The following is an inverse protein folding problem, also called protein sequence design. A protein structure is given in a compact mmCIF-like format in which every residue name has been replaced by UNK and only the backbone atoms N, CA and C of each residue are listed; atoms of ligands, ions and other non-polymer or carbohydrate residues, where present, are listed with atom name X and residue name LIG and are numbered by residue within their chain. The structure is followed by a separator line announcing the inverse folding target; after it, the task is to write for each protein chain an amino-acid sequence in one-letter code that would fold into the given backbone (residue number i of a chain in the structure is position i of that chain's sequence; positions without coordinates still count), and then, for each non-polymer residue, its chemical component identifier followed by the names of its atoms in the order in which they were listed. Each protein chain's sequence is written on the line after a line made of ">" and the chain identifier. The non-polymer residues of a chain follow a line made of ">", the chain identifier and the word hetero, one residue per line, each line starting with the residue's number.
data_IF_856527404239
#
_entry.id   IF_856527404239
#
_cell.length_a   1.000
_cell.length_b   1.000
_cell.length_c   1.000
_cell.angle_alpha   90.00
_cell.angle_beta   90.00
_cell.angle_gamma   90.00
#
_symmetry.space_group_name_H-M   'P 1'
#
loop_
_entity.id
_entity.type
_entity.pdbx_description
1 polymer ?
#
# COMPACT_ATOMS: atom_id res chain seq x y z
N UNK A 1 -34.36 2.86 -19.47
CA UNK A 1 -33.33 2.23 -18.47
C UNK A 1 -33.86 2.09 -16.95
N UNK A 2 -34.24 1.00 -16.23
CA UNK A 2 -34.83 1.60 -14.74
C UNK A 2 -33.94 2.10 -14.24
N UNK A 3 -34.25 2.84 -12.72
CA UNK A 3 -33.61 3.81 -11.90
C UNK A 3 -32.38 3.17 -11.41
N UNK A 4 -32.88 1.41 -10.79
CA UNK A 4 -31.85 0.45 -10.26
C UNK A 4 -30.96 0.30 -11.65
N UNK A 5 -31.08 0.02 -13.08
CA UNK A 5 -29.98 -0.13 -13.86
C UNK A 5 -29.20 1.02 -13.94
N UNK A 6 -29.69 2.29 -13.85
CA UNK A 6 -29.12 3.51 -13.92
C UNK A 6 -27.48 3.61 -12.68
N UNK A 7 -28.50 3.67 -11.82
CA UNK A 7 -27.64 3.45 -10.19
C UNK A 7 -26.44 2.72 -10.07
N UNK A 8 -26.68 1.39 -10.95
CA UNK A 8 -25.81 0.24 -10.69
C UNK A 8 -24.86 0.46 -11.61
N UNK A 9 -24.87 1.09 -12.94
CA UNK A 9 -23.96 1.66 -13.75
C UNK A 9 -23.39 2.62 -12.59
N UNK A 10 -23.63 3.64 -12.53
CA UNK A 10 -22.97 4.68 -11.94
C UNK A 10 -21.96 4.35 -11.02
N UNK A 11 -22.41 3.47 -9.83
CA UNK A 11 -21.67 2.56 -9.04
C UNK A 11 -20.18 1.43 -9.55
N UNK A 12 -20.98 0.99 -11.03
CA UNK A 12 -19.81 0.45 -11.69
C UNK A 12 -18.77 1.27 -11.63
N UNK A 13 -19.10 2.11 -12.68
CA UNK A 13 -18.25 3.21 -13.33
C UNK A 13 -17.28 3.57 -12.46
N UNK A 14 -17.98 4.40 -11.13
CA UNK A 14 -17.39 4.82 -9.52
C UNK A 14 -16.10 3.35 -9.41
N UNK A 15 -16.05 2.21 -9.37
CA UNK A 15 -15.31 1.24 -8.84
C UNK A 15 -14.37 0.92 -10.35
N UNK A 16 -14.90 1.41 -11.62
CA UNK A 16 -13.79 0.98 -12.40
C UNK A 16 -12.50 2.64 -12.49
N UNK A 17 -13.41 3.00 -11.79
CA UNK A 17 -12.46 4.59 -12.18
C UNK A 17 -11.63 4.38 -11.36
N UNK A 18 -11.83 3.79 -10.09
CA UNK A 18 -10.90 3.85 -8.43
C UNK A 18 -9.83 2.39 -9.16
N UNK A 19 -10.21 1.06 -9.82
CA UNK A 19 -9.28 0.46 -10.08
C UNK A 19 -8.38 0.63 -11.03
N UNK A 20 -8.72 1.31 -11.64
CA UNK A 20 -7.75 2.13 -12.61
C UNK A 20 -6.34 3.64 -12.48
N UNK A 21 -7.35 3.94 -11.10
CA UNK A 21 -6.19 4.93 -10.95
C UNK A 21 -5.44 3.88 -10.10
N UNK A 22 -6.05 2.78 -9.24
CA UNK A 22 -4.77 1.82 -7.99
C UNK A 22 -3.55 0.92 -9.01
N UNK A 23 -4.20 0.68 -10.25
CA UNK A 23 -3.64 -0.42 -11.43
C UNK A 23 -2.57 0.82 -11.90
N UNK A 24 -2.98 1.92 -12.44
CA UNK A 24 -2.09 3.08 -12.69
C UNK A 24 -0.94 3.47 -11.89
N UNK A 25 -1.04 3.64 -10.66
CA UNK A 25 -0.42 3.97 -8.68
C UNK A 25 0.31 2.81 -9.33
N UNK A 26 0.00 1.62 -8.90
CA UNK A 26 0.84 0.17 -8.91
C UNK A 26 1.91 -0.10 -10.21
N UNK A 27 1.86 0.53 -11.48
CA UNK A 27 2.38 0.05 -12.49
C UNK A 27 3.16 1.52 -13.15
N UNK A 28 3.03 2.74 -11.88
CA UNK A 28 4.16 3.81 -12.51
C UNK A 28 3.44 4.22 -13.76
N UNK A 29 2.47 3.83 -14.17
CA UNK A 29 1.39 4.62 -15.77
C UNK A 29 0.41 5.32 -15.85
N UNK A 30 0.39 6.92 -16.71
CA UNK A 30 -0.69 7.53 -16.42
C UNK A 30 -2.19 6.56 -16.60
N UNK A 31 -3.18 7.13 -15.87
CA UNK A 31 -4.29 6.68 -16.00
C UNK A 31 -4.81 7.18 -16.97
N UNK A 32 -5.68 6.29 -18.20
CA UNK A 32 -5.92 6.49 -19.36
C UNK A 32 -7.79 6.97 -18.48
N UNK A 33 -7.74 8.25 -17.74
CA UNK A 33 -8.92 8.38 -17.21
C UNK A 33 -8.84 9.98 -17.72
N UNK A 34 -10.04 10.40 -18.64
CA UNK A 34 -10.39 12.11 -18.51
C UNK A 34 -11.68 12.52 -18.42
N UNK A 35 -11.68 13.29 -17.92
CA UNK A 35 -13.13 13.61 -17.44
C UNK A 35 -14.06 14.26 -18.35
N UNK A 36 -13.32 14.68 -19.48
CA UNK A 36 -14.22 15.24 -20.75
C UNK A 36 -14.41 13.72 -21.38
N UNK A 37 -14.24 12.87 -21.11
CA UNK A 37 -14.65 11.46 -22.16
C UNK A 37 -16.13 10.64 -21.19
N UNK A 38 -16.18 11.19 -20.68
CA UNK A 38 -17.47 10.00 -19.95
C UNK A 38 -18.65 11.41 -19.02
N UNK A 39 -19.62 10.99 -18.94
CA UNK A 39 -21.09 12.10 -18.34
C UNK A 39 -21.59 11.38 -17.18
N UNK A 40 -21.33 10.26 -16.82
CA UNK A 40 -21.22 9.56 -15.66
C UNK A 40 -21.44 10.04 -14.67
N UNK A 41 -22.69 10.39 -14.08
CA UNK A 41 -22.74 10.97 -13.07
C UNK A 41 -22.42 10.35 -11.03
N UNK A 42 -21.80 10.96 -10.35
CA UNK A 42 -21.56 10.20 -9.46
C UNK A 42 -22.65 9.11 -8.91
N UNK A 43 -22.38 8.30 -8.41
CA UNK A 43 -23.43 6.96 -7.23
C UNK A 43 -24.56 8.09 -6.48
N UNK A 44 -26.06 7.45 -6.00
CA UNK A 44 -26.85 8.28 -5.15
C UNK A 44 -26.20 7.45 -3.56
N UNK A 45 -26.28 8.49 -2.62
CA UNK A 45 -26.23 8.19 -1.43
C UNK A 45 -27.25 6.98 -0.67
N UNK A 46 -27.04 5.96 -1.11
CA UNK A 46 -28.60 5.22 -0.94
C UNK A 46 -27.86 3.19 -0.43
N UNK A 47 -28.59 2.87 0.07
CA UNK A 47 -28.74 1.79 0.63
C UNK A 47 -29.00 0.57 -0.71
N UNK A 48 -28.29 -0.91 -0.62
CA UNK A 48 -28.47 -1.68 -1.55
C UNK A 48 -30.01 -2.35 -1.44
N UNK A 49 -30.64 -2.65 -0.43
CA UNK A 49 -32.03 -2.81 -0.04
C UNK A 49 -32.74 -2.06 -0.09
N UNK A 50 -32.47 -0.45 -0.42
CA UNK A 50 -33.57 0.13 -0.41
C UNK A 50 -33.97 0.54 -1.86
N UNK A 51 -33.43 -0.46 -2.83
CA UNK A 51 -33.62 -0.02 -4.24
C UNK A 51 -34.09 -1.44 -4.84
N UNK A 52 -34.94 -1.92 -5.36
CA UNK A 52 -35.41 -2.69 -6.20
C UNK A 52 -35.90 -2.39 -7.66
N UNK A 53 -36.43 -4.14 -8.16
CA UNK A 53 -36.95 -3.40 -9.99
C UNK A 53 -38.29 -2.77 -9.85
N UNK A 54 -38.75 -2.47 -8.89
CA UNK A 54 -39.70 -1.73 -8.71
C UNK A 54 -39.85 0.31 -8.65
N UNK A 55 -37.95 0.36 -8.37
CA UNK A 55 -37.96 1.40 -8.15
C UNK A 55 -38.05 2.45 -9.24
N UNK A 56 -39.19 3.33 -9.21
CA UNK A 56 -39.08 4.97 -9.93
C UNK A 56 -38.70 6.07 -9.41
N UNK A 57 -38.16 5.77 -8.05
CA UNK A 57 -37.32 7.27 -7.62
C UNK A 57 -36.54 7.12 -6.72
N UNK A 58 -35.26 7.38 -6.34
CA UNK A 58 -34.33 7.25 -5.65
C UNK A 58 -34.79 8.82 -4.26
N UNK A 59 -34.25 8.09 -3.15
CA UNK A 59 -34.39 9.27 -2.20
C UNK A 59 -32.82 9.32 -1.69
N UNK A 60 -31.74 9.66 -2.06
CA UNK A 60 -30.47 9.75 -1.05
C UNK A 60 -30.36 9.84 -0.20
N UNK A 61 -30.05 9.35 1.19
CA UNK A 61 -29.62 10.35 2.02
C UNK A 61 -28.42 11.13 2.25
N UNK A 62 -28.41 12.43 2.97
CA UNK A 62 -27.65 13.64 2.87
C UNK A 62 -25.93 12.89 3.04
N UNK A 63 -24.91 13.88 2.52
CA UNK A 63 -23.69 13.29 2.57
C UNK A 63 -23.28 12.80 3.43
N UNK A 64 -23.57 13.65 4.72
CA UNK A 64 -23.14 13.06 5.84
C UNK A 64 -23.89 11.70 7.18
N UNK A 65 -24.48 11.15 5.93
CA UNK A 65 -25.13 9.99 6.07
C UNK A 65 -24.32 9.24 5.85
N UNK A 66 -23.93 7.74 7.07
CA UNK A 66 -23.28 6.91 6.04
C UNK A 66 -24.60 5.72 5.60
N UNK A 67 -23.98 4.91 4.21
CA UNK A 67 -24.43 3.92 2.91
C UNK A 67 -23.26 3.16 2.94
N UNK A 68 -24.44 1.96 2.35
CA UNK A 68 -22.95 1.16 1.36
C UNK A 68 -22.45 2.07 0.65
N UNK A 69 -22.79 2.81 0.08
CA UNK A 69 -22.76 3.64 -0.70
C UNK A 69 -21.09 4.62 -1.01
N UNK A 70 -21.25 4.92 0.70
CA UNK A 70 -20.44 6.38 1.12
C UNK A 70 -18.95 6.07 0.78
N UNK A 71 -18.32 4.76 0.47
CA UNK A 71 -17.04 4.48 0.43
C UNK A 71 -16.53 5.10 -0.79
N UNK A 72 -17.51 4.62 -1.72
CA UNK A 72 -17.32 5.05 -3.27
C UNK A 72 -17.76 6.33 -3.59
N UNK A 73 -18.43 7.03 -2.86
CA UNK A 73 -18.43 8.88 -2.85
C UNK A 73 -17.23 9.56 -2.53
N UNK A 74 -16.62 8.96 -1.07
CA UNK A 74 -15.50 9.65 -0.75
C UNK A 74 -14.02 9.12 -1.47
N UNK A 75 -14.25 8.38 -2.42
CA UNK A 75 -13.45 7.77 -3.05
C UNK A 75 -13.13 8.82 -3.78
N UNK A 76 -14.22 8.83 -4.93
CA UNK A 76 -14.63 9.95 -6.08
C UNK A 76 -14.03 11.74 -5.26
N UNK A 77 -14.25 12.17 -4.16
CA UNK A 77 -13.91 12.91 -3.92
C UNK A 77 -12.61 13.57 -3.83
N UNK A 78 -11.53 12.21 -3.78
CA UNK A 78 -10.28 12.58 -4.47
C UNK A 78 -9.59 12.31 -5.63
N UNK A 79 -10.85 11.95 -6.23
CA UNK A 79 -10.44 11.14 -7.47
C UNK A 79 -9.36 11.80 -8.82
N UNK A 80 -9.76 13.54 -8.36
CA UNK A 80 -9.29 14.41 -9.20
C UNK A 80 -7.96 14.70 -9.29
N UNK A 81 -7.74 14.79 -7.45
CA UNK A 81 -6.61 15.03 -6.59
C UNK A 81 -5.57 13.83 -7.28
N UNK A 82 -6.12 12.72 -6.70
CA UNK A 82 -5.24 11.30 -7.26
C UNK A 82 -4.50 11.10 -8.91
N UNK A 83 -5.97 11.47 -9.91
CA UNK A 83 -5.38 11.55 -11.57
C UNK A 83 -4.16 12.62 -11.08
N UNK A 84 -4.04 13.62 -11.15
CA UNK A 84 -3.21 15.10 -10.75
C UNK A 84 -1.64 14.59 -10.92
N UNK A 85 -1.98 13.55 -9.36
CA UNK A 85 -0.72 13.14 -9.22
C UNK A 85 0.16 11.91 -9.92
N UNK A 86 -1.02 11.65 -10.27
CA UNK A 86 -0.49 10.14 -11.49
C UNK A 86 0.04 10.75 -12.76
N UNK A 87 -0.50 11.89 -13.12
CA UNK A 87 -0.11 13.01 -14.54
C UNK A 87 1.18 13.23 -14.13
N UNK A 88 1.45 13.95 -13.32
CA UNK A 88 2.61 14.79 -12.34
C UNK A 88 3.56 13.08 -12.20
N UNK A 89 3.63 12.30 -11.56
CA UNK A 89 4.60 11.01 -11.51
C UNK A 89 5.12 10.30 -12.91
N UNK A 90 4.31 10.35 -13.97
CA UNK A 90 4.26 9.85 -15.11
C UNK A 90 4.77 10.83 -16.27
N UNK A 91 5.05 11.81 -15.83
CA UNK A 91 5.27 12.85 -16.84
C UNK A 91 7.35 12.56 -17.19
N UNK A 92 7.07 12.05 -18.31
CA UNK A 92 8.37 11.75 -18.97
C UNK A 92 9.62 12.96 -18.33
N UNK A 93 9.21 14.61 -18.96
CA UNK A 93 10.17 15.45 -19.72
C UNK A 93 9.82 16.61 -18.62
N UNK A 94 9.22 16.80 -17.74
CA UNK A 94 9.12 18.00 -16.83
C UNK A 94 9.94 17.35 -15.09
N UNK A 95 10.58 18.51 -14.40
CA UNK A 95 11.02 18.00 -13.14
C UNK A 95 9.97 18.52 -12.08
N UNK A 96 9.83 17.70 -11.46
CA UNK A 96 8.77 17.79 -10.44
C UNK A 96 9.16 18.49 -9.44
N UNK A 97 8.37 19.95 -9.17
CA UNK A 97 8.44 21.00 -8.68
C UNK A 97 7.97 20.67 -7.22
N UNK A 98 8.65 21.19 -6.23
CA UNK A 98 8.52 20.73 -4.94
C UNK A 98 7.31 21.23 -4.11
N UNK A 99 6.79 22.65 -5.16
CA UNK A 99 5.55 23.12 -4.60
C UNK A 99 4.23 22.71 -4.88
N UNK A 100 4.28 21.79 -5.97
CA UNK A 100 3.03 20.77 -6.35
C UNK A 100 3.42 19.94 -5.59
N UNK A 101 4.05 19.25 -5.50
CA UNK A 101 4.32 18.29 -4.31
C UNK A 101 3.22 18.45 -3.05
N UNK A 102 4.20 19.82 -2.34
CA UNK A 102 3.44 20.33 -1.36
C UNK A 102 1.87 20.86 -1.50
N UNK A 103 1.33 21.20 -2.38
CA UNK A 103 0.02 21.73 -3.15
C UNK A 103 -0.91 20.10 -3.11
N UNK A 104 -0.37 19.15 -4.03
CA UNK A 104 -1.36 18.02 -3.75
C UNK A 104 -1.25 17.09 -2.62
N UNK A 105 -0.18 17.20 -1.59
CA UNK A 105 -0.08 16.69 -0.39
C UNK A 105 -1.53 17.25 0.04
N UNK A 106 -1.46 18.56 0.27
CA UNK A 106 -2.25 19.08 1.27
C UNK A 106 -3.87 18.83 0.44
N UNK A 107 -3.75 18.75 -0.78
CA UNK A 107 -5.41 17.86 -1.00
C UNK A 107 -5.59 16.82 -0.48
N UNK A 108 -4.62 15.96 -0.72
CA UNK A 108 -4.65 14.70 0.09
C UNK A 108 -4.29 14.58 1.71
N UNK A 109 -4.45 15.40 2.55
CA UNK A 109 -4.25 15.74 3.14
C UNK A 109 -5.75 16.10 4.03
N UNK A 110 -6.18 16.81 3.41
CA UNK A 110 -7.33 17.46 3.33
C UNK A 110 -8.79 16.48 3.24
N UNK A 111 -8.92 15.88 2.09
CA UNK A 111 -9.66 14.77 1.95
C UNK A 111 -9.46 13.33 2.80
N UNK A 112 -8.01 13.19 3.46
CA UNK A 112 -7.92 12.32 4.42
C UNK A 112 -8.37 12.54 5.73
N UNK A 113 -8.13 13.92 6.14
CA UNK A 113 -9.27 14.51 7.25
C UNK A 113 -10.56 14.39 7.09
N UNK A 114 -11.15 14.66 5.99
CA UNK A 114 -12.93 15.17 5.71
C UNK A 114 -13.33 13.90 6.24
N UNK A 115 -12.81 12.68 5.29
CA UNK A 115 -13.10 11.41 5.17
C UNK A 115 -13.37 11.23 7.02
N UNK A 116 -11.72 10.54 7.66
CA UNK A 116 -11.53 10.04 8.77
C UNK A 116 -12.57 10.88 10.01
N UNK A 117 -12.68 12.27 9.62
CA UNK A 117 -13.91 12.75 10.39
C UNK A 117 -15.52 12.28 10.35
N UNK A 118 -15.93 12.03 8.78
CA UNK A 118 -16.72 11.64 8.41
C UNK A 118 -16.84 9.92 9.24
N UNK A 119 -16.20 8.97 9.32
CA UNK A 119 -15.78 7.81 9.67
C UNK A 119 -16.52 8.05 11.02
N UNK A 120 -15.72 8.92 11.87
CA UNK A 120 -15.85 9.21 13.24
C UNK A 120 -17.23 9.01 13.85
N UNK A 121 -17.92 10.47 13.46
CA UNK A 121 -19.16 10.29 13.21
C UNK A 121 -20.23 9.66 12.92
N UNK A 122 -19.77 8.74 12.18
CA UNK A 122 -20.83 7.20 11.84
C UNK A 122 -20.01 5.96 12.82
N UNK A 123 -19.18 5.98 13.52
CA UNK A 123 -19.23 4.58 14.18
C UNK A 123 -20.34 4.00 14.53
N UNK A 124 -21.16 4.10 15.22
CA UNK A 124 -21.92 3.51 15.44
C UNK A 124 -23.30 3.55 14.07
N UNK A 125 -22.96 3.71 13.08
CA UNK A 125 -23.86 3.86 11.62
C UNK A 125 -23.47 2.90 10.84
N UNK A 126 -22.36 1.68 11.51
CA UNK A 126 -22.10 0.53 10.60
C UNK A 126 -20.50 0.76 9.56
N UNK A 127 -20.04 1.83 10.38
CA UNK A 127 -18.36 1.93 9.81
C UNK A 127 -17.47 1.07 10.56
N UNK A 128 -16.89 0.19 9.85
CA UNK A 128 -16.18 -0.85 10.63
C UNK A 128 -14.76 -0.43 10.57
N UNK A 129 -13.76 -0.93 11.20
CA UNK A 129 -12.13 -0.95 11.49
C UNK A 129 -11.96 -1.47 9.59
N UNK A 130 -13.07 -2.57 9.05
CA UNK A 130 -12.20 -2.87 7.74
C UNK A 130 -12.61 -1.79 7.07
N UNK A 131 -13.34 -0.91 6.71
CA UNK A 131 -14.12 0.42 6.09
C UNK A 131 -13.01 1.68 6.24
N UNK A 132 -12.34 1.89 7.31
CA UNK A 132 -11.22 2.91 7.73
C UNK A 132 -9.74 1.97 7.40
N UNK A 133 -9.63 1.18 7.36
CA UNK A 133 -8.49 0.78 6.96
C UNK A 133 -8.16 0.53 5.64
N UNK A 134 -9.65 0.16 4.52
CA UNK A 134 -9.24 0.00 3.71
C UNK A 134 -9.15 1.69 2.82
N UNK A 135 -10.31 2.52 3.43
CA UNK A 135 -10.18 4.05 2.86
C UNK A 135 -8.94 4.40 3.04
N UNK A 136 -8.39 4.31 3.80
CA UNK A 136 -6.81 4.78 4.91
C UNK A 136 -5.79 4.46 3.43
N UNK A 137 -5.73 2.94 3.24
CA UNK A 137 -4.74 2.23 2.41
C UNK A 137 -4.91 2.70 1.07
N UNK A 138 -6.04 3.24 0.70
CA UNK A 138 -6.34 3.37 -1.16
C UNK A 138 -6.08 4.97 -1.27
N UNK A 139 -6.46 5.55 -0.39
CA UNK A 139 -6.14 7.20 -0.65
C UNK A 139 -4.41 7.15 -0.08
N UNK A 140 -3.91 7.14 0.74
CA UNK A 140 -2.85 7.43 1.66
C UNK A 140 -1.65 6.80 0.89
N UNK A 141 -1.77 5.78 0.09
CA UNK A 141 -0.26 5.28 -0.13
C UNK A 141 0.01 5.70 -1.69
N UNK A 142 -0.80 6.81 -2.28
CA UNK A 142 0.19 7.69 -3.37
C UNK A 142 0.51 8.48 -3.07
N UNK A 143 0.61 9.04 -1.28
CA UNK A 143 1.68 10.56 -0.81
C UNK A 143 3.12 9.57 -0.75
N UNK A 144 2.95 8.20 -1.00
CA UNK A 144 4.69 7.64 -0.86
C UNK A 144 5.72 8.23 -2.15
N UNK A 145 4.58 7.28 -3.49
CA UNK A 145 5.63 7.65 -4.55
C UNK A 145 5.70 9.06 -4.91
N UNK A 146 4.90 9.99 -4.54
CA UNK A 146 4.84 11.49 -4.51
C UNK A 146 5.73 12.42 -3.66
N UNK A 147 6.17 11.97 -2.75
CA UNK A 147 7.17 12.34 -2.24
C UNK A 147 8.68 12.04 -1.98
N UNK A 148 8.67 10.46 -2.69
CA UNK A 148 9.83 9.64 -2.46
C UNK A 148 11.10 10.40 -3.82
N UNK A 149 10.87 11.44 -4.85
CA UNK A 149 11.96 11.93 -5.46
C UNK A 149 12.66 13.04 -4.18
N UNK A 150 11.54 13.92 -2.57
CA UNK A 150 12.14 14.59 -2.05
C UNK A 150 12.88 14.14 -0.84
N UNK A 151 12.22 12.91 -0.56
CA UNK A 151 12.48 12.18 0.68
C UNK A 151 13.71 12.01 0.67
N UNK A 152 14.42 11.18 -0.77
CA UNK A 152 15.53 11.01 -1.13
C UNK A 152 16.59 11.86 -0.69
N UNK A 153 16.64 12.95 -0.90
CA UNK A 153 17.30 14.26 -0.75
C UNK A 153 17.18 14.65 0.60
N UNK A 154 16.34 14.53 1.26
CA UNK A 154 16.31 14.82 2.86
C UNK A 154 17.72 15.08 3.84
N UNK A 155 18.42 14.15 3.59
CA UNK A 155 19.64 14.08 4.38
C UNK A 155 21.19 15.05 3.74
N UNK A 156 20.83 15.58 2.27
CA UNK A 156 21.76 16.40 2.05
C UNK A 156 21.38 17.76 1.66
N UNK A 157 19.70 17.53 1.52
CA UNK A 157 18.56 18.86 1.46
C UNK A 157 17.87 19.00 2.82
N UNK A 158 18.05 19.31 4.01
CA UNK A 158 17.12 19.89 5.15
C UNK A 158 15.82 20.60 4.33
N UNK A 159 15.46 21.09 3.59
CA UNK A 159 14.29 21.43 3.07
C UNK A 159 13.79 20.58 2.67
N UNK A 160 13.60 19.18 2.83
CA UNK A 160 12.88 17.96 1.66
C UNK A 160 12.97 17.23 3.52
N UNK A 161 12.97 17.50 4.12
CA UNK A 161 12.34 16.55 5.41
C UNK A 161 11.10 16.16 5.91
N UNK A 162 10.42 17.29 5.71
CA UNK A 162 8.55 17.18 5.26
C UNK A 162 8.66 16.12 4.53
N UNK A 163 9.09 15.74 3.36
CA UNK A 163 8.68 14.45 2.43
C UNK A 163 9.47 13.17 3.26
N UNK A 164 10.40 13.16 3.73
CA UNK A 164 10.75 11.93 4.49
C UNK A 164 9.93 11.51 5.86
N UNK A 165 9.30 12.74 6.38
CA UNK A 165 8.72 12.53 7.38
C UNK A 165 7.17 12.09 6.90
N UNK A 166 6.48 12.59 5.77
CA UNK A 166 5.49 12.25 5.13
C UNK A 166 5.23 10.42 4.93
N UNK A 167 6.58 10.67 4.08
CA UNK A 167 7.00 9.40 3.45
C UNK A 167 6.70 8.04 4.53
N UNK A 168 7.46 7.85 5.78
CA UNK A 168 7.99 7.35 6.84
C UNK A 168 6.18 6.94 7.64
N UNK A 169 5.63 8.32 7.88
CA UNK A 169 4.57 8.28 8.53
C UNK A 169 3.27 7.13 7.80
N UNK A 170 3.32 7.77 6.42
CA UNK A 170 2.97 6.71 5.37
C UNK A 170 2.82 5.27 5.79
N UNK A 171 3.95 5.21 5.47
CA UNK A 171 4.74 3.90 5.30
C UNK A 171 4.19 2.73 6.77
N UNK A 172 4.34 3.91 8.04
CA UNK A 172 4.18 3.16 9.00
C UNK A 172 2.50 2.72 9.11
N UNK A 173 1.37 4.14 8.74
CA UNK A 173 0.17 3.39 9.01
C UNK A 173 -0.17 2.20 7.63
N UNK A 174 0.44 2.24 6.79
CA UNK A 174 0.17 1.34 6.38
C UNK A 174 0.51 -0.47 7.00
N UNK A 175 1.41 -0.33 7.49
CA UNK A 175 1.84 -1.55 7.94
C UNK A 175 1.33 -2.03 9.50
N UNK A 176 0.86 -0.75 10.24
CA UNK A 176 0.03 -1.22 11.02
C UNK A 176 -1.35 -0.70 11.02
N UNK A 177 -2.22 -1.27 10.72
CA UNK A 177 -3.87 -1.11 10.20
C UNK A 177 -4.36 -1.11 12.01
N UNK A 178 -5.67 -0.74 12.04
CA UNK A 178 -6.41 -1.06 12.90
C UNK A 178 -6.78 -2.49 13.25
N UNK A 179 -7.09 -3.07 14.16
CA UNK A 179 -7.10 -5.30 14.32
C UNK A 179 -8.32 -4.94 13.70
N UNK A 180 -8.49 -5.78 12.43
CA UNK A 180 -9.88 -5.96 12.17
C UNK A 180 -9.31 -7.25 11.12
N UNK A 181 -10.12 -8.51 11.61
CA UNK A 181 -9.90 -9.91 10.27
C UNK A 181 -9.72 -10.05 9.35
N UNK A 182 -10.50 -9.29 8.62
CA UNK A 182 -11.05 -9.30 7.08
C UNK A 182 -9.84 -8.69 6.49
N UNK A 183 -9.30 -7.07 6.73
CA UNK A 183 -8.56 -6.39 6.49
C UNK A 183 -6.67 -7.32 6.65
N UNK A 184 -7.17 -7.88 7.83
CA UNK A 184 -5.37 -8.95 8.07
C UNK A 184 -5.78 -9.71 6.71
N UNK A 185 -6.83 -10.53 6.59
CA UNK A 185 -6.78 -11.54 5.48
C UNK A 185 -6.53 -10.85 4.09
N UNK A 186 -7.15 -9.72 4.08
CA UNK A 186 -6.21 -8.56 2.87
C UNK A 186 -4.97 -8.31 2.63
N UNK A 187 -4.65 -8.31 3.96
CA UNK A 187 -3.15 -7.95 3.95
C UNK A 187 -1.93 -9.00 3.79
N UNK A 188 -2.62 -10.44 3.54
CA UNK A 188 -1.95 -11.57 3.47
C UNK A 188 -2.56 -12.37 2.14
N UNK A 189 -3.46 -11.56 1.54
CA UNK A 189 -3.66 -12.18 0.04
C UNK A 189 -3.75 -11.68 -0.75
N UNK A 190 -4.36 -10.06 -0.44
CA UNK A 190 -4.86 -9.01 -1.53
C UNK A 190 -3.49 -8.77 -2.52
N UNK A 191 -3.72 -8.98 -4.03
CA UNK A 191 -2.89 -8.50 -4.80
C UNK A 191 -2.79 -7.41 -5.15
N UNK A 192 -3.85 -6.40 -4.64
CA UNK A 192 -3.71 -4.73 -4.73
C UNK A 192 -2.90 -4.30 -3.46
N UNK A 193 -2.68 -5.00 -2.64
CA UNK A 193 -2.10 -4.31 -1.32
C UNK A 193 0.03 -4.67 -1.47
N UNK A 194 0.40 -5.72 -2.39
CA UNK A 194 1.66 -5.79 -2.80
C UNK A 194 2.74 -4.51 -2.90
N UNK A 195 2.44 -3.57 -3.82
CA UNK A 195 3.00 -2.52 -4.11
C UNK A 195 3.01 -1.54 -2.77
N UNK A 196 2.27 -1.29 -2.16
CA UNK A 196 1.98 -0.12 -0.79
C UNK A 196 3.05 -1.40 0.15
N UNK A 197 2.78 -2.27 0.65
CA UNK A 197 3.84 -3.19 1.36
C UNK A 197 4.88 -3.19 1.18
N UNK A 198 5.39 -2.84 0.00
CA UNK A 198 6.97 -2.77 -0.66
C UNK A 198 7.56 -1.59 -1.00
N UNK A 199 6.73 -0.58 -1.03
CA UNK A 199 6.79 0.76 -0.62
C UNK A 199 7.30 0.86 0.75
N UNK A 200 6.37 0.73 1.64
CA UNK A 200 6.28 0.73 3.51
C UNK A 200 7.83 0.24 3.40
N UNK A 201 8.15 -1.48 3.08
CA UNK A 201 9.37 -1.74 3.57
C UNK A 201 10.75 -1.47 3.02
N UNK A 202 10.71 -0.63 1.51
CA UNK A 202 11.97 0.11 1.77
C UNK A 202 12.29 1.07 2.25
N UNK A 203 10.88 2.18 2.65
CA UNK A 203 11.27 3.49 3.33
C UNK A 203 11.06 3.32 4.57
N UNK A 204 10.74 2.65 5.42
CA UNK A 204 10.90 2.47 6.71
C UNK A 204 12.67 1.21 7.04
N UNK A 205 13.12 0.34 6.03
CA UNK A 205 14.29 -0.08 5.90
C UNK A 205 15.42 1.15 5.73
N UNK A 206 15.03 1.66 5.00
CA UNK A 206 16.14 3.09 4.55
C UNK A 206 16.19 4.10 5.67
N UNK A 207 14.89 4.06 6.62
CA UNK A 207 15.33 5.26 7.39
C UNK A 207 15.81 4.96 8.95
N UNK A 208 15.31 3.31 9.19
CA UNK A 208 16.07 2.59 9.76
C UNK A 208 17.42 2.51 9.98
N UNK A 209 18.15 2.04 8.68
CA UNK A 209 19.77 1.70 8.17
C UNK A 209 20.00 3.30 8.70
N UNK A 210 19.84 4.26 7.95
CA UNK A 210 20.12 5.72 7.89
C UNK A 210 20.13 6.65 9.33
N UNK A 211 19.24 5.95 10.22
CA UNK A 211 19.24 6.51 12.24
C UNK A 211 20.06 5.98 12.47
N UNK A 212 20.15 4.41 12.04
CA UNK A 212 21.25 3.52 12.99
C UNK A 212 22.52 4.19 12.49
N UNK A 213 23.05 4.31 11.38
CA UNK A 213 24.17 5.04 10.78
C UNK A 213 24.61 6.08 11.09
N UNK A 214 23.55 7.77 11.41
CA UNK A 214 23.80 8.43 11.99
C UNK A 214 24.37 8.64 13.09
N UNK A 215 23.36 7.97 14.27
CA UNK A 215 23.84 7.63 15.91
C UNK A 215 24.85 6.72 15.67
N UNK A 216 25.53 6.05 14.76
CA UNK A 216 27.06 5.46 14.86
C UNK A 216 28.07 6.52 14.52
N UNK A 217 27.86 7.45 13.99
CA UNK A 217 28.82 8.60 13.57
C UNK A 217 28.67 9.58 15.29
N UNK A 218 27.51 9.57 15.12
CA UNK A 218 27.75 10.80 16.49
C UNK A 218 27.98 9.96 17.57
N UNK A 219 28.14 8.46 17.62
CA UNK A 219 28.53 8.17 18.98
C UNK A 219 27.37 7.88 19.95
N UNK A 220 26.00 8.12 19.31
CA UNK A 220 25.06 8.14 20.23
C UNK A 220 23.83 6.78 20.33
N UNK A 221 24.69 5.80 19.93
CA UNK A 221 24.10 4.32 19.56
C UNK A 221 23.76 3.89 20.98
N UNK A 222 24.40 3.78 22.04
CA UNK A 222 23.86 3.17 23.50
C UNK A 222 22.64 4.40 24.29
N UNK A 223 22.16 5.18 23.77
CA UNK A 223 21.43 5.55 23.83
C UNK A 223 20.06 5.19 23.51
N UNK A 224 19.06 5.06 24.50
CA UNK A 224 17.97 4.58 24.25
C UNK A 224 16.81 5.10 22.85
N UNK A 225 16.92 5.18 22.23
CA UNK A 225 16.31 5.55 20.68
C UNK A 225 14.87 5.15 20.71
N UNK A 226 13.72 5.78 21.38
CA UNK A 226 12.41 5.29 20.65
C UNK A 226 12.28 5.14 19.84
N UNK A 227 12.48 6.21 18.59
CA UNK A 227 12.24 5.87 17.19
C UNK A 227 12.81 5.21 16.69
N UNK A 228 14.00 4.61 16.87
CA UNK A 228 14.97 3.07 15.75
C UNK A 228 13.99 1.93 16.46
N UNK A 229 13.78 2.27 17.68
CA UNK A 229 13.12 0.87 18.12
C UNK A 229 11.61 0.63 17.93
N UNK A 230 11.04 1.72 17.64
CA UNK A 230 9.99 1.83 16.64
C UNK A 230 10.03 1.38 14.92
N UNK A 231 10.62 1.88 14.37
CA UNK A 231 11.41 1.24 13.04
C UNK A 231 11.43 -0.22 12.77
N UNK A 232 12.35 -0.31 13.88
CA UNK A 232 13.01 -2.18 14.39
C UNK A 232 11.89 -3.09 14.34
N UNK A 233 11.00 -2.58 14.80
CA UNK A 233 9.32 -2.95 15.58
C UNK A 233 8.92 -3.40 13.97
N UNK A 234 9.07 -2.33 13.49
CA UNK A 234 7.67 -2.09 12.02
C UNK A 234 8.68 -3.18 11.03
N UNK A 235 10.02 -3.31 11.06
CA UNK A 235 10.29 -3.95 10.09
C UNK A 235 10.16 -5.87 10.51
N UNK A 236 10.12 -5.98 11.91
CA UNK A 236 9.47 -7.25 11.90
C UNK A 236 8.41 -7.54 11.94
N UNK A 237 7.49 -6.29 12.00
CA UNK A 237 6.34 -6.78 11.72
C UNK A 237 6.18 -6.89 10.53
N UNK A 238 6.81 -6.58 9.59
CA UNK A 238 6.69 -6.70 7.99
C UNK A 238 7.26 -8.02 7.46
N UNK A 239 8.33 -8.28 8.14
CA UNK A 239 9.00 -9.67 7.68
C UNK A 239 7.85 -10.67 8.42
N UNK A 240 7.27 -11.27 9.39
CA UNK A 240 5.61 -11.62 9.86
C UNK A 240 5.02 -11.40 9.18
N UNK A 241 4.55 -10.39 8.35
CA UNK A 241 3.61 -10.09 6.91
C UNK A 241 4.16 -10.86 5.79
N UNK A 242 4.97 -10.83 5.42
CA UNK A 242 5.69 -11.52 4.19
C UNK A 242 5.98 -12.64 4.64
N UNK A 243 6.14 -13.45 5.71
CA UNK A 243 6.02 -15.03 5.91
C UNK A 243 4.96 -15.43 5.55
N UNK A 244 3.45 -14.53 6.71
CA UNK A 244 1.95 -15.09 6.38
C UNK A 244 1.54 -15.06 4.86
N UNK A 245 1.86 -13.84 4.05
CA UNK A 245 1.61 -13.86 2.77
C UNK A 245 2.28 -15.50 1.74
N UNK A 246 4.05 -15.73 1.64
CA UNK A 246 4.32 -16.34 2.10
C UNK A 246 3.83 -17.64 1.84
N UNK A 247 3.17 -18.12 3.08
CA UNK A 247 2.16 -19.44 3.66
C UNK A 247 1.41 -19.41 3.23
N UNK A 248 0.67 -18.53 2.40
CA UNK A 248 -0.35 -18.28 1.73
C UNK A 248 -0.23 -18.06 0.09
N UNK A 249 0.74 -18.55 -0.40
CA UNK A 249 1.08 -18.51 -1.85
C UNK A 249 1.85 -17.44 -2.40
N UNK A 250 2.48 -17.00 -1.96
CA UNK A 250 3.46 -15.65 -2.35
C UNK A 250 4.41 -15.74 -2.81
N UNK A 251 5.29 -16.40 -4.04
CA UNK A 251 6.14 -17.10 -4.56
C UNK A 251 7.95 -15.82 -4.57
N UNK A 252 6.81 -14.43 -4.32
CA UNK A 252 7.98 -13.35 -4.71
C UNK A 252 8.91 -13.42 -2.92
N UNK A 253 9.99 -13.81 -2.89
CA UNK A 253 10.33 -14.32 -1.25
C UNK A 253 11.65 -12.71 -1.14
N UNK A 254 11.61 -12.19 -1.59
CA UNK A 254 12.41 -10.79 -1.95
C UNK A 254 12.49 -10.36 -0.79
N UNK A 255 10.97 -9.69 -1.03
CA UNK A 255 10.47 -8.86 0.42
C UNK A 255 11.48 -9.22 2.01
N UNK A 256 11.16 -10.49 1.88
CA UNK A 256 11.16 -11.33 3.26
C UNK A 256 12.99 -11.60 3.21
N UNK A 257 13.60 -11.46 2.70
CA UNK A 257 15.01 -11.64 2.05
C UNK A 257 15.63 -10.13 2.79
N UNK A 258 14.95 -9.31 2.10
CA UNK A 258 15.37 -8.07 2.42
C UNK A 258 15.47 -7.64 3.25
N UNK A 259 13.84 -7.74 3.97
CA UNK A 259 13.64 -7.24 6.00
C UNK A 259 14.87 -7.85 6.51
N UNK A 260 15.12 -9.39 6.21
CA UNK A 260 15.98 -9.99 7.24
C UNK A 260 17.43 -9.60 7.13
N UNK A 261 17.79 -9.21 6.09
CA UNK A 261 19.18 -8.41 5.87
C UNK A 261 19.16 -6.87 6.42
N UNK A 262 18.57 -6.48 6.57
CA UNK A 262 18.43 -5.01 6.80
C UNK A 262 18.29 -5.23 8.16
N UNK A 263 17.37 -5.97 8.84
CA UNK A 263 17.57 -6.13 10.22
C UNK A 263 18.76 -6.59 10.89
N UNK A 264 19.67 -7.55 10.40
CA UNK A 264 21.09 -8.40 10.60
C UNK A 264 21.99 -7.03 10.29
N UNK A 265 22.04 -5.94 9.67
CA UNK A 265 22.65 -5.33 8.81
C UNK A 265 22.79 -3.94 10.37
N UNK A 266 21.37 -3.90 10.93
CA UNK A 266 21.28 -2.80 12.21
C UNK A 266 22.24 -3.46 13.40
N UNK A 267 21.18 -4.62 13.50
CA UNK A 267 22.03 -5.26 14.96
C UNK A 267 23.88 -4.89 14.83
N UNK A 268 23.93 -6.01 13.82
CA UNK A 268 25.67 -5.32 13.09
C UNK A 268 26.20 -4.22 14.20
N UNK A 269 25.50 -2.95 13.31
CA UNK A 269 25.98 -1.88 13.54
C UNK A 269 25.92 -1.20 15.25
N UNK A 270 24.29 -1.96 15.86
CA UNK A 270 24.96 -1.33 17.00
C UNK A 270 25.86 -2.36 17.77
N UNK A 271 25.83 -3.59 17.20
CA UNK A 271 27.11 -4.15 18.03
C UNK A 271 28.46 -3.42 17.52
N UNK A 272 28.94 -2.78 16.68
CA UNK A 272 29.88 -2.22 16.25
C UNK A 272 30.88 -3.80 15.44
N UNK A 273 30.08 -4.23 14.71
CA UNK A 273 30.87 -5.82 14.40
C UNK A 273 30.73 -5.67 12.47
N UNK A 274 32.14 -6.41 11.84
CA UNK A 274 31.19 -6.01 10.45
C UNK A 274 30.18 -7.24 9.62
N UNK A 275 29.37 -6.54 9.23
CA UNK A 275 27.72 -6.71 8.83
C UNK A 275 28.10 -7.75 7.40
N UNK A 276 29.03 -7.56 5.91
CA UNK A 276 28.90 -8.03 5.26
C UNK A 276 28.86 -9.80 5.22
N UNK A 277 29.51 -10.55 5.94
CA UNK A 277 29.14 -11.85 5.56
C UNK A 277 28.32 -12.62 6.68
N UNK A 278 27.58 -11.69 7.75
CA UNK A 278 26.23 -11.87 8.47
C UNK A 278 25.09 -11.72 7.81
N UNK A 279 25.26 -10.12 6.65
CA UNK A 279 23.68 -9.72 5.83
C UNK A 279 23.90 -10.89 5.03
N UNK A 280 25.01 -11.51 4.26
CA UNK A 280 24.77 -12.51 2.82
C UNK A 280 24.94 -13.83 4.15
N UNK A 281 24.90 -14.31 4.77
CA UNK A 281 24.74 -15.16 5.32
C UNK A 281 23.04 -15.37 5.83
N UNK A 282 22.53 -14.24 6.72
CA UNK A 282 21.00 -13.64 6.73
C UNK A 282 20.31 -14.11 5.37
N UNK A 283 20.60 -13.42 4.17
CA UNK A 283 20.24 -13.46 3.32
C UNK A 283 19.93 -15.30 3.32
N UNK A 284 20.86 -16.04 3.02
CA UNK A 284 21.05 -17.33 2.34
C UNK A 284 20.19 -18.13 3.30
N UNK A 285 19.74 -18.04 4.99
CA UNK A 285 19.08 -18.44 6.07
C UNK A 285 17.66 -18.52 5.34
N UNK A 286 17.32 -16.83 5.34
CA UNK A 286 16.07 -16.37 4.74
C UNK A 286 15.63 -17.47 2.87
N UNK A 287 16.32 -17.71 2.38
CA UNK A 287 15.87 -18.18 1.01
C UNK A 287 15.88 -19.61 1.41
N UNK A 288 16.15 -20.19 2.50
CA UNK A 288 15.89 -21.52 2.83
C UNK A 288 14.63 -21.62 3.11
N UNK A 289 14.86 -20.77 4.35
CA UNK A 289 13.40 -20.91 5.11
C UNK A 289 12.12 -20.19 4.14
N UNK A 290 12.30 -19.65 3.40
CA UNK A 290 11.03 -19.28 2.16
C UNK A 290 10.80 -20.46 1.53
N UNK A 291 11.55 -21.23 0.80
CA UNK A 291 11.44 -22.52 0.54
C UNK A 291 11.08 -23.49 1.13
N UNK A 292 11.15 -24.06 2.24
CA UNK A 292 10.64 -24.92 2.87
C UNK A 292 9.58 -24.02 3.12
N UNK A 293 8.61 -22.76 3.41
CA UNK A 293 7.18 -22.32 3.32
C UNK A 293 6.46 -23.00 2.24
N UNK A 294 7.19 -22.33 1.04
CA UNK A 294 6.22 -23.02 -0.22
C UNK A 294 6.69 -24.40 -0.80
N UNK A 295 7.50 -25.12 0.08
CA UNK A 295 7.62 -26.28 -0.31
C UNK A 295 6.38 -27.25 0.67
N UNK A 296 5.77 -26.91 1.71
CA UNK A 296 5.10 -26.94 2.88
C UNK A 296 3.54 -26.52 2.20
N UNK A 297 3.51 -25.62 1.61
CA UNK A 297 2.16 -24.86 0.64
C UNK A 297 2.10 -25.35 -0.37
N UNK A 298 3.20 -26.03 -0.93
CA UNK A 298 2.63 -26.94 -2.09
C UNK A 298 2.29 -28.35 -1.85
N UNK A 299 3.06 -29.03 -0.84
CA UNK A 299 2.63 -30.20 -0.17
C UNK A 299 0.72 -30.10 0.17
N UNK A 300 0.27 -29.22 0.50
CA UNK A 300 -0.84 -29.24 1.26
C UNK A 300 -2.05 -29.12 0.17
N UNK A 301 -1.63 -28.50 -1.16
CA UNK A 301 -2.39 -28.11 -2.40
C UNK A 301 -2.18 -29.70 -3.29
N UNK A 302 -1.34 -29.97 -3.21
CA UNK A 302 -0.71 -31.43 -4.19
C UNK A 302 -1.66 -32.76 -3.50
N UNK A 303 -1.82 -32.77 -1.44
CA UNK A 303 -2.55 -33.64 -1.16
C UNK A 303 -3.97 -33.76 -1.17
N UNK A 304 -4.63 -34.27 -1.76
CA UNK A 304 -6.24 -33.89 -1.56
C UNK A 304 -6.97 -34.42 -0.19
N UNK A 305 -7.70 -34.10 0.64
CA UNK A 305 -8.38 -34.30 1.32
C UNK A 305 -9.32 -35.73 1.18
N UNK A 306 -9.07 -36.89 1.60
CA UNK A 306 -10.19 -37.98 1.18
C UNK A 306 -11.31 -37.55 0.94
N UNK A 307 -12.10 -36.39 1.16
CA UNK A 307 -13.44 -36.47 0.97
C UNK A 307 -13.62 -35.10 -0.09
N UNK A 308 -13.29 -34.93 -0.85
CA UNK A 308 -13.55 -33.74 -1.80
C UNK A 308 -14.16 -34.69 -3.33
N UNK A 309 -14.92 -35.19 -3.43
CA UNK A 309 -15.73 -35.23 -4.34
C UNK A 309 -16.25 -34.16 -4.97
N UNK A 310 -15.53 -33.62 -5.78
CA UNK A 310 -16.18 -32.27 -6.86
C UNK A 310 -15.80 -31.34 -6.87
N UNK A 311 -14.70 -30.66 -7.96
CA UNK A 311 -15.04 -29.86 -8.88
C UNK A 311 -13.91 -30.07 -9.96
N UNK A 312 -14.12 -30.10 -11.09
CA UNK A 312 -13.16 -30.22 -12.29
C UNK A 312 -11.98 -29.24 -12.23
N UNK A 313 -11.04 -29.28 -12.31
CA UNK A 313 -9.67 -28.47 -12.26
C UNK A 313 -10.00 -27.37 -13.35
N UNK A 314 -9.90 -26.27 -13.71
CA UNK A 314 -9.75 -25.32 -14.09
C UNK A 314 -8.14 -24.95 -14.75
N UNK A 315 -7.36 -25.65 -15.47
CA UNK A 315 -6.20 -25.53 -16.06
C UNK A 315 -6.20 -23.78 -15.96
N UNK A 316 -5.00 -23.51 -14.88
CA UNK A 316 -4.65 -21.98 -14.49
C UNK A 316 -3.81 -21.74 -15.60
N UNK A 317 -4.07 -21.74 -16.97
CA UNK A 317 -3.21 -20.92 -18.24
C UNK A 317 -1.80 -20.61 -17.29
N UNK A 318 -0.33 -20.73 -18.04
CA UNK A 318 0.55 -20.56 -17.71
C UNK A 318 0.38 -19.09 -18.56
N UNK A 319 0.36 -18.19 -17.94
CA UNK A 319 0.21 -16.49 -18.60
C UNK A 319 1.54 -16.50 -18.20
N UNK A 320 2.78 -16.83 -18.59
CA UNK A 320 3.91 -16.12 -18.31
C UNK A 320 3.51 -14.58 -19.22
N UNK A 321 3.27 -13.33 -17.86
CA UNK A 321 3.33 -12.53 -18.02
C UNK A 321 4.86 -12.09 -17.08
N UNK A 322 5.97 -12.29 -18.10
CA UNK A 322 7.13 -11.29 -17.39
C UNK A 322 6.69 -10.17 -18.01
N UNK A 323 6.05 -8.96 -17.44
CA UNK A 323 6.39 -7.81 -17.42
C UNK A 323 6.17 -6.99 -15.71
N UNK A 324 7.34 -7.81 -15.43
CA UNK A 324 7.61 -7.07 -14.47
C UNK A 324 8.40 -5.70 -14.83
N UNK A 325 7.59 -4.79 -14.62
CA UNK A 325 8.11 -3.40 -14.91
C UNK A 325 9.01 -3.12 -13.70
N UNK A 326 9.94 -3.02 -14.09
CA UNK A 326 11.93 -2.98 -12.87
C UNK A 326 11.75 -1.51 -12.88
N UNK A 327 10.70 -1.00 -11.68
CA UNK A 327 10.95 -0.01 -10.93
C UNK A 327 12.18 -0.30 -9.84
N UNK A 328 13.29 -0.13 -10.39
CA UNK A 328 14.39 -0.52 -10.44
C UNK A 328 14.83 -0.25 -8.06
N UNK A 329 15.08 -1.11 -8.05
CA UNK A 329 15.34 -0.89 -6.49
C UNK A 329 16.54 0.31 -6.51
N UNK A 330 17.18 -0.01 -7.74
CA UNK A 330 18.52 0.95 -7.86
C UNK A 330 17.74 2.62 -8.00
N UNK A 331 16.31 2.90 -8.74
CA UNK A 331 16.16 4.21 -8.45
C UNK A 331 15.69 4.67 -6.59
N UNK A 332 15.66 3.86 -5.99
CA UNK A 332 15.37 3.91 -4.50
C UNK A 332 16.50 3.74 -3.78
N UNK A 333 17.58 3.08 -4.04
CA UNK A 333 18.66 2.41 -3.03
C UNK A 333 20.07 2.43 -4.33
N UNK A 334 20.51 4.13 -4.75
CA UNK A 334 21.75 3.95 -5.52
C UNK A 334 22.71 4.07 -4.60
N UNK A 335 23.18 4.11 -3.59
CA UNK A 335 24.16 4.17 -2.43
C UNK A 335 24.01 2.82 -1.48
N UNK A 336 22.74 1.90 -1.62
CA UNK A 336 22.82 0.66 -1.00
C UNK A 336 23.77 -0.31 -1.54
N UNK A 337 23.83 -0.56 -2.31
CA UNK A 337 24.44 -1.69 -3.24
C UNK A 337 25.83 -2.00 -2.94
N UNK A 338 25.96 -2.81 -1.93
CA UNK A 338 27.58 -3.27 -1.44
C UNK A 338 28.54 -2.62 -2.39
N UNK A 339 29.28 -1.59 -1.83
CA UNK A 339 30.39 -0.89 -1.58
C UNK A 339 31.29 -1.56 -1.11
#
# INVERSE_FOLDING_TARGET
>A
MSVLQAELRRRLWATILEMAVQASLDTGMPPRISFDEFDTEPPSNTNDDEMDESTTVLQPQPRGTFTTTSIQLILLDSLQTRVQILKLLSSLNSEISYQDVLTLSSEITDAYRAYSSFMKENEGSGVTAFHRNLLDYLVRRIMIPLHCPFSGKSRTNPLFYYSLKISVDVALAIISPEPDEGFSHLMARGVLLREGIRYSSVIISRELLAEAETQRVDGTLQRNSLYRKLLKQAVRDMILLAEERIRRGETNVKNHMFLEMVLVQVEAVEEGIPCEAKIAQSGRDSLEFCYNLLETWFDNIVSPSPNDTGFTSTSFGSGQEGNGLYLDLDYFLPDVMFS
#
